data_IF_206970247609
#
_entry.id   IF_206970247609
#
_cell.length_a   1.000
_cell.length_b   1.000
_cell.length_c   1.000
_cell.angle_alpha   90.00
_cell.angle_beta   90.00
_cell.angle_gamma   90.00
#
_symmetry.space_group_name_H-M   'P 1'
#
loop_
_entity.id
_entity.type
_entity.pdbx_description
1 polymer ?
#
# COMPACT_ATOMS: atom_id res chain seq x y z
N UNK A 1 21.34 -2.30 16.06
CA UNK A 1 20.90 -1.59 14.64
C UNK A 1 20.78 -2.58 13.78
N UNK A 2 18.76 -3.06 13.25
CA UNK A 2 18.72 -3.49 11.99
C UNK A 2 19.31 -3.14 10.67
N UNK A 3 19.87 -4.13 10.08
CA UNK A 3 20.51 -3.67 8.73
C UNK A 3 19.14 -3.36 7.80
N UNK A 4 19.08 -2.71 7.10
CA UNK A 4 18.01 -2.31 6.45
C UNK A 4 18.68 -2.89 4.45
N UNK A 5 18.35 -4.00 4.01
CA UNK A 5 19.33 -4.18 3.11
C UNK A 5 18.70 -3.43 1.36
N UNK A 6 17.56 -2.99 1.44
CA UNK A 6 16.88 -1.88 1.03
C UNK A 6 17.77 -0.85 0.52
N UNK A 7 17.45 -0.17 1.65
CA UNK A 7 18.99 0.93 1.82
C UNK A 7 20.21 0.81 1.44
N UNK A 8 20.80 -0.04 1.44
CA UNK A 8 22.14 -0.36 0.87
C UNK A 8 21.62 -0.98 -1.03
N UNK A 9 21.01 -1.49 -1.07
CA UNK A 9 20.20 -1.82 -2.69
C UNK A 9 19.79 -0.18 -3.22
N UNK A 10 19.78 0.68 -2.65
CA UNK A 10 19.46 1.99 -3.50
C UNK A 10 20.17 2.24 -4.78
N UNK A 11 19.23 2.92 -5.61
CA UNK A 11 20.09 3.79 -6.24
C UNK A 11 20.28 5.60 -6.11
N UNK A 12 21.21 6.25 -6.22
CA UNK A 12 21.83 7.21 -6.20
C UNK A 12 20.99 8.50 -7.56
N UNK A 13 20.83 7.92 -8.97
CA UNK A 13 20.73 8.82 -9.77
C UNK A 13 19.62 8.49 -10.15
N UNK A 14 18.91 10.23 -11.18
CA UNK A 14 17.36 9.71 -11.75
C UNK A 14 17.46 8.62 -12.60
N UNK A 15 18.72 8.60 -13.58
CA UNK A 15 18.59 7.45 -14.47
C UNK A 15 17.97 6.24 -13.53
N UNK A 16 19.01 5.98 -12.55
CA UNK A 16 18.47 4.75 -11.56
C UNK A 16 16.95 4.92 -11.43
N UNK A 17 16.45 5.91 -10.95
CA UNK A 17 15.05 5.84 -10.70
C UNK A 17 14.23 5.68 -11.36
N UNK A 18 14.06 6.17 -12.63
CA UNK A 18 13.63 5.65 -14.27
C UNK A 18 13.47 4.49 -14.18
N UNK A 19 15.17 3.80 -14.36
CA UNK A 19 15.03 2.26 -14.28
C UNK A 19 14.39 1.68 -13.33
N UNK A 20 14.35 1.61 -11.81
CA UNK A 20 13.22 1.30 -11.07
C UNK A 20 11.90 1.47 -11.71
N UNK A 21 11.57 2.67 -11.90
CA UNK A 21 10.20 2.45 -11.91
C UNK A 21 9.77 2.04 -13.34
N UNK A 22 10.75 1.71 -14.53
CA UNK A 22 10.78 1.00 -15.49
C UNK A 22 10.55 -0.54 -15.42
N UNK A 23 11.11 -1.05 -13.50
CA UNK A 23 11.10 -2.29 -13.69
C UNK A 23 12.42 -3.14 -13.72
N UNK A 24 13.55 -2.27 -13.81
CA UNK A 24 14.93 -2.51 -13.56
C UNK A 24 15.85 -2.21 -12.71
N UNK A 25 16.83 -2.42 -12.04
CA UNK A 25 17.59 -2.56 -11.20
C UNK A 25 19.37 -2.76 -11.18
N UNK A 26 20.09 -2.41 -11.51
CA UNK A 26 21.25 -2.72 -12.24
C UNK A 26 21.35 -4.11 -13.04
N UNK A 27 20.70 -4.21 -14.24
CA UNK A 27 20.64 -5.18 -14.72
C UNK A 27 19.89 -6.08 -14.49
N UNK A 28 19.11 -5.99 -13.50
CA UNK A 28 18.06 -6.92 -12.66
C UNK A 28 16.61 -6.74 -12.72
N UNK A 29 15.61 -7.51 -13.31
CA UNK A 29 14.08 -7.30 -13.56
C UNK A 29 13.46 -7.55 -12.40
N UNK A 30 13.04 -6.59 -12.08
CA UNK A 30 11.93 -6.46 -10.56
C UNK A 30 10.70 -5.95 -11.07
N UNK A 31 9.92 -7.33 -11.01
CA UNK A 31 9.05 -7.39 -11.90
C UNK A 31 7.60 -6.82 -10.53
N UNK A 32 7.86 -7.03 -9.38
CA UNK A 32 6.93 -6.62 -8.40
C UNK A 32 6.97 -4.86 -8.28
N UNK A 33 5.61 -4.66 -8.23
CA UNK A 33 5.71 -2.82 -7.89
C UNK A 33 5.98 -2.65 -6.66
N UNK A 34 5.60 -3.13 -5.30
CA UNK A 34 5.93 -2.76 -4.17
C UNK A 34 7.28 -2.63 -3.45
N UNK A 35 7.84 -4.02 -4.27
CA UNK A 35 9.48 -3.78 -4.76
C UNK A 35 10.54 -2.65 -5.22
N UNK A 36 9.66 -2.46 -6.58
CA UNK A 36 10.23 -1.22 -6.83
C UNK A 36 10.06 -0.04 -6.08
N UNK A 37 9.08 0.31 -4.80
CA UNK A 37 8.59 1.36 -4.43
C UNK A 37 9.92 1.45 -3.15
N UNK A 38 9.54 -0.09 -2.63
CA UNK A 38 10.57 -0.11 -1.40
C UNK A 38 12.16 0.45 -1.85
N UNK A 39 12.68 -0.07 -3.17
CA UNK A 39 14.03 0.45 -3.40
C UNK A 39 14.13 1.70 -3.71
N UNK A 40 12.50 2.62 -4.36
CA UNK A 40 12.70 4.11 -4.62
C UNK A 40 12.51 4.42 -3.20
N UNK A 41 12.27 4.39 -2.13
CA UNK A 41 12.18 4.63 -0.89
C UNK A 41 13.18 4.48 -0.56
N UNK A 42 14.58 3.63 -0.70
CA UNK A 42 15.73 3.96 0.01
C UNK A 42 16.55 4.89 -0.84
N UNK A 43 16.65 4.83 -1.91
CA UNK A 43 17.09 6.33 -2.96
C UNK A 43 16.78 7.62 -2.29
N UNK A 44 15.21 7.65 -1.38
CA UNK A 44 15.25 8.92 -1.62
C UNK A 44 15.57 9.05 0.20
N UNK A 45 15.96 8.34 0.74
CA UNK A 45 16.23 8.25 2.23
C UNK A 45 18.34 8.47 2.13
N UNK A 46 19.00 7.85 1.04
CA UNK A 46 20.08 8.37 0.97
C UNK A 46 20.58 9.34 0.66
N UNK A 47 20.14 9.75 -0.49
CA UNK A 47 20.16 11.27 -1.46
C UNK A 47 18.87 12.42 -1.13
N UNK A 48 19.03 12.99 -0.68
CA UNK A 48 18.38 14.34 -0.83
C UNK A 48 18.27 15.37 -1.62
N UNK A 49 19.43 15.01 -2.71
CA UNK A 49 19.05 15.70 -4.09
C UNK A 49 18.22 14.97 -5.33
N UNK A 50 18.33 13.88 -4.76
CA UNK A 50 17.38 13.06 -5.93
C UNK A 50 15.92 12.85 -4.99
N UNK A 51 15.80 13.16 -4.34
CA UNK A 51 14.59 12.75 -2.93
C UNK A 51 13.36 12.84 -3.90
N UNK A 52 12.85 14.75 -4.27
CA UNK A 52 11.79 15.24 -4.89
C UNK A 52 11.64 14.57 -6.23
N UNK A 53 12.67 13.73 -7.22
CA UNK A 53 12.29 13.24 -8.04
C UNK A 53 12.10 11.72 -7.79
N UNK A 54 12.50 10.86 -6.72
CA UNK A 54 11.94 9.99 -6.53
C UNK A 54 10.61 9.67 -6.43
N UNK A 55 9.81 10.70 -5.72
CA UNK A 55 8.87 10.73 -5.45
C UNK A 55 7.88 11.32 -6.52
N UNK A 56 7.90 12.23 -7.30
CA UNK A 56 7.52 12.85 -8.45
C UNK A 56 7.62 12.99 -9.77
N UNK A 57 9.02 12.62 -9.97
CA UNK A 57 9.69 12.97 -11.01
C UNK A 57 9.96 14.21 -11.50
N UNK A 58 9.82 14.41 -12.38
CA UNK A 58 9.94 15.87 -13.31
C UNK A 58 8.89 16.81 -13.46
N UNK A 59 8.36 18.25 -13.59
CA UNK A 59 7.57 18.26 -14.04
C UNK A 59 7.03 18.11 -15.31
N UNK A 60 8.12 17.93 -16.49
CA UNK A 60 7.51 17.73 -17.57
C UNK A 60 6.94 16.27 -18.25
N UNK A 61 7.98 14.93 -17.53
CA UNK A 61 8.08 13.88 -17.98
C UNK A 61 7.13 12.82 -16.65
N UNK A 62 6.81 13.57 -15.32
CA UNK A 62 6.52 12.96 -14.51
C UNK A 62 7.64 11.95 -14.00
N UNK A 63 7.49 11.07 -12.98
CA UNK A 63 8.11 9.69 -12.48
C UNK A 63 8.02 9.53 -11.52
N UNK A 64 9.15 8.71 -10.44
CA UNK A 64 9.35 8.16 -9.40
C UNK A 64 8.06 7.41 -8.88
N UNK A 65 7.74 7.24 -7.62
CA UNK A 65 7.13 6.36 -7.13
C UNK A 65 5.23 7.13 -7.12
N UNK A 66 5.49 8.31 -7.67
CA UNK A 66 3.79 8.80 -8.32
C UNK A 66 3.32 8.36 -9.42
N UNK A 67 4.02 7.95 -10.41
CA UNK A 67 3.89 7.01 -11.92
C UNK A 67 3.66 5.77 -11.04
N UNK A 68 4.01 5.34 -10.17
CA UNK A 68 3.35 4.03 -10.20
C UNK A 68 2.31 3.60 -9.37
N UNK A 69 1.96 4.99 -8.60
CA UNK A 69 0.19 4.80 -7.60
C UNK A 69 -0.69 5.87 -7.82
N UNK A 70 -0.07 7.02 -9.11
CA UNK A 70 -0.81 8.01 -9.08
C UNK A 70 -1.41 8.00 -10.79
N UNK A 71 -2.96 7.67 -11.47
CA UNK A 71 -3.19 7.95 -12.53
C UNK A 71 -4.72 8.83 -12.45
N UNK A 72 -5.10 9.39 -13.64
CA UNK A 72 -6.59 10.17 -14.18
C UNK A 72 -7.61 9.31 -13.72
N UNK A 73 -7.10 7.98 -13.84
CA UNK A 73 -8.13 7.46 -13.52
C UNK A 73 -7.18 5.70 -12.63
N UNK A 74 -7.71 5.74 -11.07
CA UNK A 74 -7.17 5.37 -10.13
C UNK A 74 -6.84 3.70 -10.53
N UNK A 75 -7.56 3.00 -11.46
CA UNK A 75 -7.61 1.63 -11.99
C UNK A 75 -6.30 1.53 -12.77
N UNK A 76 -5.79 2.65 -13.43
CA UNK A 76 -4.49 2.50 -14.51
C UNK A 76 -3.34 2.60 -14.24
N UNK A 77 -3.38 2.65 -12.65
CA UNK A 77 -2.10 2.98 -12.28
C UNK A 77 -1.09 1.38 -12.56
N UNK A 78 0.14 1.73 -12.72
CA UNK A 78 0.71 0.00 -11.90
C UNK A 78 0.45 -0.32 -11.04
N UNK A 79 0.18 0.28 -9.49
CA UNK A 79 -0.02 -0.23 -8.24
C UNK A 79 -1.28 -1.03 -8.69
N UNK A 80 -2.43 -0.43 -8.90
CA UNK A 80 -4.06 -1.38 -8.88
C UNK A 80 -3.77 -2.51 -9.99
N UNK A 81 -3.12 -2.09 -10.74
CA UNK A 81 -3.03 -3.25 -12.26
C UNK A 81 -2.37 -4.95 -11.62
N UNK A 82 -1.46 -4.28 -11.42
CA UNK A 82 -0.08 -5.35 -11.25
C UNK A 82 0.21 -5.71 -9.92
N UNK A 83 -0.65 -4.95 -8.69
CA UNK A 83 -0.45 -5.10 -7.40
C UNK A 83 -2.02 -5.70 -6.86
N UNK A 84 -2.88 -4.89 -6.61
CA UNK A 84 -3.86 -5.43 -5.80
C UNK A 84 -5.14 -5.92 -6.94
N UNK A 85 -5.16 -5.90 -8.33
CA UNK A 85 -5.74 -6.80 -8.58
C UNK A 85 -5.50 -8.63 -8.72
N UNK A 86 -3.93 -8.63 -8.94
CA UNK A 86 -3.32 -10.12 -8.59
C UNK A 86 -3.58 -10.43 -7.17
N UNK A 87 -3.55 -9.73 -6.45
CA UNK A 87 -3.62 -10.01 -4.82
C UNK A 87 -5.02 -10.20 -4.50
N UNK A 88 -5.93 -9.60 -4.84
CA UNK A 88 -7.55 -9.62 -4.12
C UNK A 88 -7.73 -11.17 -5.25
N UNK A 89 -7.40 -11.62 -6.39
CA UNK A 89 -7.79 -12.94 -7.11
C UNK A 89 -6.70 -13.92 -6.24
N UNK A 90 -5.78 -13.63 -5.76
CA UNK A 90 -5.16 -14.46 -4.82
C UNK A 90 -5.72 -15.09 -3.23
N UNK A 91 -6.71 -13.57 -2.93
CA UNK A 91 -7.46 -13.72 -1.78
C UNK A 91 -8.16 -14.47 -1.86
N UNK A 92 -9.32 -14.45 -3.21
CA UNK A 92 -10.11 -15.29 -3.56
C UNK A 92 -9.86 -16.45 -3.57
N UNK A 93 -8.68 -16.79 -4.24
CA UNK A 93 -8.01 -18.37 -4.43
C UNK A 93 -8.21 -18.84 -3.36
N UNK A 94 -7.55 -18.46 -2.26
CA UNK A 94 -7.16 -18.53 -1.21
C UNK A 94 -8.25 -18.72 0.04
N UNK A 95 -9.13 -18.29 -0.20
CA UNK A 95 -10.49 -18.49 0.30
C UNK A 95 -10.76 -17.60 1.32
N UNK A 96 -9.64 -16.54 1.45
CA UNK A 96 -9.42 -15.36 2.68
C UNK A 96 -10.24 -14.46 3.00
N UNK A 97 -11.39 -14.39 1.91
CA UNK A 97 -12.56 -13.33 2.06
C UNK A 97 -13.36 -14.07 3.10
N UNK A 98 -14.04 -13.11 4.05
CA UNK A 98 -14.66 -13.49 5.11
C UNK A 98 -15.98 -14.34 4.51
N UNK A 99 -16.16 -15.48 4.95
CA UNK A 99 -16.98 -16.58 5.11
C UNK A 99 -18.00 -16.41 6.34
N UNK A 100 -19.22 -16.70 6.57
CA UNK A 100 -19.83 -17.31 7.47
C UNK A 100 -19.24 -17.98 7.61
N UNK A 101 -18.89 -18.27 9.34
CA UNK A 101 -19.14 -19.27 9.99
C UNK A 101 -20.19 -20.22 10.32
N UNK A 102 -19.47 -21.25 10.19
CA UNK A 102 -20.27 -22.18 10.84
C UNK A 102 -20.57 -22.25 12.00
N UNK A 103 -22.00 -21.55 12.52
CA UNK A 103 -22.30 -21.26 13.63
C UNK A 103 -22.55 -22.28 14.96
N UNK A 104 -22.96 -23.79 14.00
CA UNK A 104 -23.41 -24.84 14.87
C UNK A 104 -21.98 -25.74 15.63
N UNK A 105 -20.62 -25.05 14.86
CA UNK A 105 -18.94 -25.45 15.56
C UNK A 105 -19.28 -24.09 16.69
N UNK A 106 -19.64 -23.00 16.99
CA UNK A 106 -19.30 -21.97 18.06
C UNK A 106 -20.74 -22.88 19.14
N UNK A 107 -19.52 -21.98 19.98
CA UNK A 107 -21.00 -22.00 21.33
C UNK A 107 -21.97 -21.25 21.23
N UNK A 108 -22.92 -21.70 21.78
CA UNK A 108 -24.38 -21.17 22.46
C UNK A 108 -24.46 -19.64 22.57
N UNK A 109 -25.34 -18.63 21.73
CA UNK A 109 -25.25 -17.78 21.58
C UNK A 109 -24.31 -16.72 21.16
N UNK A 110 -23.30 -17.28 20.59
CA UNK A 110 -22.84 -17.01 18.90
C UNK A 110 -23.50 -15.80 17.70
N UNK A 111 -23.07 -15.17 17.79
CA UNK A 111 -23.65 -14.32 16.37
C UNK A 111 -22.09 -13.91 15.58
N UNK A 112 -22.63 -13.61 13.80
CA UNK A 112 -22.20 -13.15 13.23
C UNK A 112 -21.99 -11.91 12.65
N UNK A 113 -21.70 -11.23 12.41
CA UNK A 113 -21.99 -9.78 11.58
C UNK A 113 -20.87 -9.37 10.51
N UNK A 114 -21.17 -8.98 9.15
CA UNK A 114 -20.85 -8.44 8.19
C UNK A 114 -21.39 -7.64 7.88
N UNK A 115 -20.59 -6.45 7.32
CA UNK A 115 -21.07 -5.43 6.33
C UNK A 115 -20.04 -5.22 5.21
N UNK A 116 -20.21 -4.48 4.20
CA UNK A 116 -19.71 -4.16 2.81
C UNK A 116 -19.68 -2.51 3.52
N UNK A 117 -18.67 -1.99 3.18
CA UNK A 117 -18.24 -0.77 3.11
C UNK A 117 -17.92 -0.28 1.65
N UNK A 118 -18.86 0.95 1.39
CA UNK A 118 -17.61 1.79 -0.64
C UNK A 118 -17.47 2.90 1.03
N UNK A 119 -16.49 3.58 0.08
CA UNK A 119 -15.69 4.63 -0.25
C UNK A 119 -16.68 5.58 -0.13
N UNK A 120 -17.20 6.38 0.78
CA UNK A 120 -18.09 7.84 -0.08
C UNK A 120 -17.11 8.87 -0.80
N UNK A 121 -16.20 8.84 -0.52
CA UNK A 121 -15.07 10.14 -0.83
C UNK A 121 -13.48 9.27 -0.21
N UNK A 122 -12.41 9.88 -0.98
CA UNK A 122 -11.11 9.43 -0.96
C UNK A 122 -10.69 9.18 0.65
N UNK A 123 -10.50 8.35 1.49
CA UNK A 123 -9.59 7.95 2.54
C UNK A 123 -8.29 8.10 2.78
N UNK A 124 -7.93 8.49 3.72
CA UNK A 124 -6.79 8.65 4.04
C UNK A 124 -6.35 8.17 6.01
N UNK A 125 -5.10 7.02 5.84
CA UNK A 125 -4.70 6.86 6.68
C UNK A 125 -3.46 6.58 7.13
N UNK A 126 -2.53 6.53 8.01
CA UNK A 126 -1.42 6.38 8.23
C UNK A 126 -1.14 5.11 8.50
N UNK A 127 -0.35 4.39 7.41
CA UNK A 127 0.58 3.06 7.70
C UNK A 127 1.43 3.18 8.77
N UNK A 128 1.18 1.63 9.11
CA UNK A 128 2.78 1.39 10.33
C UNK A 128 4.20 1.61 9.83
N UNK A 129 4.30 1.27 8.05
CA UNK A 129 5.53 0.68 7.71
C UNK A 129 6.45 1.64 8.31
N UNK A 130 7.89 1.84 8.32
CA UNK A 130 8.83 2.61 9.11
C UNK A 130 9.25 3.23 7.63
N UNK A 131 9.47 2.69 6.58
CA UNK A 131 10.11 3.38 5.32
C UNK A 131 9.27 3.69 4.33
N UNK A 132 9.07 5.11 3.78
CA UNK A 132 8.20 5.20 2.65
C UNK A 132 9.20 6.45 1.95
N UNK A 133 8.60 6.23 0.77
CA UNK A 133 9.73 7.14 -0.07
C UNK A 133 9.64 8.83 0.63
N UNK A 134 8.73 9.44 1.14
CA UNK A 134 9.09 10.12 1.81
C UNK A 134 7.58 10.39 2.97
N UNK A 135 7.91 11.47 4.02
CA UNK A 135 6.84 11.62 4.82
C UNK A 135 5.55 12.50 4.40
N UNK A 136 6.01 12.91 3.02
CA UNK A 136 4.72 13.23 2.35
C UNK A 136 4.14 12.52 1.49
N UNK A 137 4.32 11.28 1.45
CA UNK A 137 3.54 10.54 0.13
C UNK A 137 2.31 9.77 1.11
N UNK A 138 1.87 10.33 2.49
CA UNK A 138 0.96 9.68 3.59
C UNK A 138 0.08 8.44 2.58
N UNK A 139 0.71 7.31 3.22
CA UNK A 139 0.41 6.07 2.24
C UNK A 139 -0.68 5.61 3.52
N UNK A 140 -1.97 5.23 2.76
CA UNK A 140 -2.48 4.25 2.92
C UNK A 140 -2.72 3.47 3.29
N UNK A 141 -2.96 2.90 4.57
CA UNK A 141 -2.58 1.54 5.54
C UNK A 141 -2.64 -0.03 4.39
N UNK A 142 -1.88 -0.84 4.62
CA UNK A 142 -1.42 -2.03 3.47
C UNK A 142 -1.88 -3.03 4.27
N UNK A 143 -2.42 -4.02 3.59
CA UNK A 143 -1.94 -5.89 4.09
C UNK A 143 -0.51 -5.95 3.98
N UNK A 144 -0.01 -6.71 5.24
CA UNK A 144 1.60 -7.40 5.38
C UNK A 144 1.76 -8.25 4.19
N UNK A 145 1.09 -8.80 3.82
CA UNK A 145 1.65 -10.09 2.64
C UNK A 145 1.30 -9.25 1.45
N UNK A 146 0.10 -8.96 1.11
CA UNK A 146 -0.56 -8.64 -0.23
C UNK A 146 -0.38 -7.23 -0.61
N UNK A 147 -0.08 -6.40 0.59
CA UNK A 147 -0.18 -4.94 0.10
C UNK A 147 -1.07 -4.62 -0.28
N UNK A 148 -1.97 -4.72 -0.08
CA UNK A 148 -3.56 -4.29 -0.65
C UNK A 148 -3.90 -3.47 0.69
N UNK A 149 -4.31 -1.80 -0.12
CA UNK A 149 -5.14 -1.50 1.12
C UNK A 149 -6.11 -1.82 2.00
N UNK A 150 -5.83 -1.59 3.15
CA UNK A 150 -6.60 -2.54 4.61
C UNK A 150 -6.95 -0.93 5.49
N UNK A 151 -7.79 -1.64 6.49
CA UNK A 151 -8.07 -0.84 7.58
C UNK A 151 -7.98 -1.27 8.43
N UNK A 152 -7.29 -0.96 9.88
CA UNK A 152 -7.08 -1.89 11.26
C UNK A 152 -8.25 -2.16 12.02
N UNK A 153 -8.58 -3.40 12.38
CA UNK A 153 -9.19 -3.73 13.71
C UNK A 153 -9.72 -3.01 15.02
N UNK A 154 -8.26 -2.43 14.63
CA UNK A 154 -8.35 -1.54 16.00
C UNK A 154 -9.13 0.08 15.64
N UNK A 155 -8.87 0.60 14.50
CA UNK A 155 -9.64 1.28 13.65
C UNK A 155 -10.86 1.63 13.62
N UNK A 156 -11.51 0.21 13.17
CA UNK A 156 -12.66 -0.40 13.13
C UNK A 156 -13.30 -0.21 14.79
N UNK A 157 -13.10 -0.49 15.83
CA UNK A 157 -13.28 -0.28 17.08
C UNK A 157 -13.64 0.89 17.54
N UNK A 158 -12.30 1.62 17.02
CA UNK A 158 -12.87 2.65 17.79
C UNK A 158 -13.57 3.60 17.33
N UNK A 159 -13.86 3.64 15.93
CA UNK A 159 -14.91 4.46 14.93
C UNK A 159 -16.41 3.61 15.48
N UNK A 160 -16.45 2.52 15.16
CA UNK A 160 -18.12 2.38 15.61
C UNK A 160 -18.11 2.66 17.14
N UNK A 161 -17.04 2.36 18.08
CA UNK A 161 -17.48 2.98 19.66
C UNK A 161 -17.60 4.13 19.82
N UNK A 162 -17.31 5.22 19.08
CA UNK A 162 -17.26 6.39 18.89
C UNK A 162 -18.89 6.77 18.22
N UNK A 163 -19.25 6.15 16.99
CA UNK A 163 -20.34 6.14 16.96
C UNK A 163 -21.46 5.93 17.65
N UNK A 164 -21.61 4.63 18.35
CA UNK A 164 -22.19 4.33 19.01
C UNK A 164 -23.03 4.97 20.40
N UNK A 165 -21.46 5.53 20.71
CA UNK A 165 -21.63 6.70 22.07
C UNK A 165 -22.18 8.05 21.58
N UNK A 166 -22.07 8.41 20.60
CA UNK A 166 -22.15 10.00 19.63
C UNK A 166 -23.85 9.67 19.29
N UNK A 167 -24.10 9.20 18.63
CA UNK A 167 -25.52 7.94 17.96
C UNK A 167 -26.67 8.36 18.76
N UNK A 168 -27.83 9.33 19.21
CA UNK A 168 -28.81 8.92 20.38
C UNK A 168 -29.99 8.64 18.77
N UNK A 169 -29.65 7.12 19.13
CA UNK A 169 -31.00 6.18 18.42
C UNK A 169 -32.29 6.14 18.64
#
# INVERSE_FOLDING_TARGET
MSYDLYVELGGDTQEEIDALVSGNHQGVKVSDIFERIRLLTAVAARNENVKDYAVSGDRKQGGGYKSLVHDAQPTNTPYAKYLIGPALNQFQGLRLIPIVPDLQALPSGSWFLQFTFTLARPWISKDDDPFYVTESVNPVRKDKVFKVPTMSAASWKGLLRWTTMHTRL
#
